data_IF_228111248200
#
_entry.id   IF_228111248200
#
_cell.length_a   1.000
_cell.length_b   1.000
_cell.length_c   1.000
_cell.angle_alpha   90.00
_cell.angle_beta   90.00
_cell.angle_gamma   90.00
#
_symmetry.space_group_name_H-M   'P 1'
#
loop_
_entity.id
_entity.type
_entity.pdbx_description
1 polymer ?
#
# COMPACT_ATOMS: atom_id res chain seq x y z
N UNK A 1 11.67 10.00 18.71
CA UNK A 1 10.87 8.58 18.39
C UNK A 1 10.25 7.59 19.56
N UNK A 2 11.33 8.19 21.02
CA UNK A 2 10.30 7.90 22.13
C UNK A 2 8.68 7.76 22.57
N UNK A 3 8.48 8.88 22.10
CA UNK A 3 7.22 9.16 22.07
C UNK A 3 5.96 8.69 21.82
N UNK A 4 6.09 8.60 20.61
CA UNK A 4 5.09 7.95 19.44
C UNK A 4 4.61 6.44 20.04
N UNK A 5 6.19 5.19 20.45
CA UNK A 5 6.09 4.11 21.41
C UNK A 5 5.59 4.00 22.38
N UNK A 6 5.44 5.38 23.15
CA UNK A 6 4.66 5.10 24.40
C UNK A 6 3.08 5.73 24.49
N UNK A 7 2.87 6.69 23.45
CA UNK A 7 1.88 7.07 22.99
C UNK A 7 0.96 5.20 22.66
N UNK A 8 1.20 4.68 21.68
CA UNK A 8 1.16 3.75 21.00
C UNK A 8 -0.02 2.33 22.21
N UNK A 9 0.84 2.64 23.35
CA UNK A 9 0.56 1.47 24.36
C UNK A 9 -0.45 1.88 25.31
N UNK A 10 -0.49 3.42 25.22
CA UNK A 10 -1.61 4.14 26.16
C UNK A 10 -2.93 4.20 25.16
N UNK A 11 -2.73 4.63 23.68
CA UNK A 11 -3.77 4.84 22.54
C UNK A 11 -4.44 3.13 22.66
N UNK A 12 -3.44 2.20 22.69
CA UNK A 12 -4.20 0.19 22.36
C UNK A 12 -5.49 0.20 23.79
N UNK A 13 -4.67 0.48 25.25
CA UNK A 13 -5.50 0.40 26.35
C UNK A 13 -7.04 1.66 26.29
N UNK A 14 -7.05 2.48 25.56
CA UNK A 14 -7.89 3.84 25.62
C UNK A 14 -9.00 2.54 24.56
N UNK A 15 -8.88 2.45 23.05
CA UNK A 15 -9.68 2.08 22.13
C UNK A 15 -9.81 0.56 22.74
N UNK A 16 -9.16 -0.53 23.75
CA UNK A 16 -9.59 -1.55 24.17
C UNK A 16 -10.88 -1.31 25.25
N UNK A 17 -10.84 0.17 26.16
CA UNK A 17 -11.50 0.65 27.20
C UNK A 17 -12.86 0.74 26.30
N UNK A 18 -12.67 1.75 25.02
CA UNK A 18 -13.84 1.79 24.32
C UNK A 18 -14.50 1.14 23.46
N UNK A 19 -14.15 -0.56 23.21
CA UNK A 19 -14.56 -1.30 22.86
C UNK A 19 -14.47 -1.39 21.40
N UNK A 20 -13.21 -0.86 20.76
CA UNK A 20 -12.94 -0.52 19.54
C UNK A 20 -11.98 -1.45 18.97
N UNK A 21 -11.94 -2.59 19.00
CA UNK A 21 -11.67 -4.16 19.19
C UNK A 21 -10.91 -3.62 17.61
N UNK A 22 -11.46 -3.50 16.65
CA UNK A 22 -10.38 -3.19 15.01
C UNK A 22 -9.20 -2.33 15.15
N UNK A 23 -9.16 -1.08 16.01
CA UNK A 23 -8.35 -0.43 16.46
C UNK A 23 -7.25 -0.55 17.02
N UNK A 24 -7.40 -1.59 17.90
CA UNK A 24 -6.75 -2.61 19.06
C UNK A 24 -5.91 -3.59 18.29
N UNK A 25 -6.04 -4.19 17.26
CA UNK A 25 -5.77 -4.97 16.18
C UNK A 25 -5.41 -4.37 15.21
N UNK A 26 -5.21 -3.44 15.04
CA UNK A 26 -4.36 -2.51 13.98
C UNK A 26 -2.98 -2.46 14.56
N UNK A 27 -3.17 -1.82 15.67
CA UNK A 27 -2.29 -1.09 16.51
C UNK A 27 -1.53 -2.31 17.02
N UNK A 28 -1.78 -3.72 17.20
CA UNK A 28 -1.05 -4.93 17.44
C UNK A 28 0.21 -4.99 16.31
N UNK A 29 -0.73 -4.99 15.54
CA UNK A 29 -0.23 -5.35 13.91
C UNK A 29 1.05 -4.48 13.56
N UNK A 30 0.57 -3.05 14.00
CA UNK A 30 1.68 -2.11 13.72
C UNK A 30 2.92 -2.31 14.56
N UNK A 31 2.52 -3.00 16.20
CA UNK A 31 4.05 -3.46 16.88
C UNK A 31 4.34 -4.25 16.23
N UNK A 32 3.86 -5.18 15.76
CA UNK A 32 4.30 -6.50 15.31
C UNK A 32 5.45 -6.37 13.87
N UNK A 33 5.05 -5.66 13.19
CA UNK A 33 6.16 -5.41 11.94
C UNK A 33 7.61 -4.86 12.19
N UNK A 34 8.88 -6.12 12.05
CA UNK A 34 10.24 -5.90 12.50
C UNK A 34 10.51 -4.36 11.99
N UNK A 35 10.27 -3.96 10.70
CA UNK A 35 10.71 -2.46 10.32
C UNK A 35 10.10 -1.17 10.63
N UNK A 36 10.98 -0.21 11.50
CA UNK A 36 10.69 0.95 11.99
C UNK A 36 10.00 1.87 10.85
N UNK A 37 10.59 2.16 9.64
CA UNK A 37 9.98 2.31 8.58
C UNK A 37 8.52 1.98 7.75
N UNK A 38 8.33 0.89 8.27
CA UNK A 38 6.65 0.13 7.86
C UNK A 38 6.31 0.81 9.24
N UNK A 39 6.53 0.53 10.41
CA UNK A 39 5.99 0.78 11.32
C UNK A 39 5.05 2.35 11.20
N UNK A 40 6.26 3.41 11.05
CA UNK A 40 5.87 4.63 11.16
C UNK A 40 5.07 4.91 9.64
N UNK A 41 4.85 4.33 8.59
CA UNK A 41 3.82 4.33 7.10
C UNK A 41 2.83 4.06 7.86
N UNK A 42 2.33 2.83 8.72
CA UNK A 42 1.56 2.21 8.95
C UNK A 42 0.41 3.24 10.30
N UNK A 43 2.02 3.63 11.02
CA UNK A 43 0.87 4.84 12.01
C UNK A 43 0.67 6.14 11.44
N UNK A 44 1.21 6.64 10.33
CA UNK A 44 0.75 7.28 9.57
C UNK A 44 -0.51 7.30 8.58
N UNK A 45 -0.77 5.87 8.39
CA UNK A 45 -2.14 5.50 8.12
C UNK A 45 -3.25 5.44 8.87
N UNK A 46 -2.97 4.97 9.78
CA UNK A 46 -3.61 4.91 11.25
C UNK A 46 -4.07 6.11 11.64
N UNK A 47 -3.19 7.55 11.71
CA UNK A 47 -3.49 8.74 11.87
C UNK A 47 -4.14 9.37 10.40
N UNK A 48 -4.67 8.90 9.67
CA UNK A 48 -5.10 9.23 8.45
C UNK A 48 -4.98 9.99 7.78
N UNK A 49 -3.04 10.13 7.43
CA UNK A 49 -2.55 10.80 6.41
C UNK A 49 -1.58 9.94 5.41
N UNK A 50 -2.21 9.43 4.19
CA UNK A 50 -2.28 8.90 3.46
C UNK A 50 -0.37 9.20 2.69
N UNK A 51 -0.82 10.48 2.69
CA UNK A 51 0.32 10.75 1.89
C UNK A 51 1.65 11.15 2.38
N UNK A 52 1.64 11.02 3.70
CA UNK A 52 2.91 11.05 4.75
C UNK A 52 3.37 9.91 4.61
N UNK A 53 2.62 8.43 4.70
CA UNK A 53 2.78 7.10 4.70
C UNK A 53 3.24 6.42 3.18
N UNK A 54 2.85 7.12 2.10
CA UNK A 54 3.31 7.11 1.03
C UNK A 54 4.81 7.64 0.91
N UNK A 55 4.96 8.86 1.13
CA UNK A 55 6.31 9.82 1.28
C UNK A 55 7.29 9.00 2.20
N UNK A 56 7.16 8.18 3.36
CA UNK A 56 7.72 7.17 4.14
C UNK A 56 8.23 5.89 2.88
N UNK A 57 7.19 5.29 2.67
CA UNK A 57 7.41 3.75 2.08
C UNK A 57 9.18 4.52 0.71
N UNK A 58 8.33 5.59 0.30
CA UNK A 58 9.70 6.21 -1.05
C UNK A 58 10.81 6.25 -0.16
N UNK A 59 10.71 7.28 1.17
CA UNK A 59 11.96 7.36 1.46
C UNK A 59 12.69 5.85 1.86
N UNK A 60 12.10 5.14 2.24
CA UNK A 60 12.54 3.77 2.50
C UNK A 60 13.05 2.98 0.90
N UNK A 61 12.72 3.15 0.08
CA UNK A 61 12.99 2.62 -1.42
C UNK A 61 11.42 1.04 -1.21
N UNK A 62 10.62 1.46 -1.01
CA UNK A 62 9.47 0.26 -0.71
C UNK A 62 8.66 0.53 -1.45
N UNK A 63 9.12 1.18 -3.02
CA UNK A 63 8.20 1.48 -4.09
C UNK A 63 6.88 0.92 -4.26
N UNK A 64 7.12 -0.68 -3.86
CA UNK A 64 5.62 -1.41 -4.60
C UNK A 64 4.81 -1.07 -3.04
N UNK A 65 4.85 -1.08 -1.55
CA UNK A 65 4.11 -0.95 -0.85
C UNK A 65 3.07 0.86 -0.95
N UNK A 66 3.77 1.56 -1.62
CA UNK A 66 3.74 2.53 -1.89
C UNK A 66 2.73 2.96 -3.17
N UNK A 67 2.55 1.86 -4.34
CA UNK A 67 1.99 2.07 -5.12
C UNK A 67 0.79 0.81 -4.65
N UNK A 68 0.98 0.07 -3.65
CA UNK A 68 -0.05 -1.19 -3.31
C UNK A 68 -1.22 -0.20 -2.24
N UNK A 69 -0.50 0.94 -1.38
CA UNK A 69 -1.42 1.88 -0.65
C UNK A 69 -2.41 2.87 -1.78
N UNK A 70 -1.54 3.33 -3.08
CA UNK A 70 -2.42 4.25 -3.77
C UNK A 70 -3.11 3.21 -4.84
N UNK A 71 -3.22 2.19 -5.05
CA UNK A 71 -4.00 1.11 -5.63
C UNK A 71 -5.27 0.70 -4.60
N UNK A 72 -5.32 0.83 -3.25
CA UNK A 72 -6.19 0.02 -2.04
C UNK A 72 -7.37 1.49 -1.97
N UNK A 73 -6.12 3.05 -1.88
CA UNK A 73 -7.12 4.16 -1.86
C UNK A 73 -7.88 4.52 -3.53
N UNK A 74 -7.67 3.63 -4.06
CA UNK A 74 -8.19 3.96 -5.17
C UNK A 74 -7.60 4.96 -6.22
N UNK A 75 -6.52 5.41 -5.86
CA UNK A 75 -5.39 6.29 -6.47
C UNK A 75 -4.75 6.02 -7.88
N UNK A 76 -5.73 5.20 -8.62
CA UNK A 76 -4.91 4.94 -10.04
C UNK A 76 -4.19 5.85 -10.71
N UNK A 77 -4.28 7.00 -10.66
CA UNK A 77 -3.30 7.47 -11.53
C UNK A 77 -1.89 7.83 -10.86
N UNK A 78 -2.15 7.83 -9.40
CA UNK A 78 -0.90 8.30 -8.97
C UNK A 78 -0.16 6.92 -8.69
N UNK A 79 -1.14 5.80 -8.54
CA UNK A 79 -0.61 4.43 -8.99
C UNK A 79 0.42 4.23 -9.76
N UNK A 80 0.03 4.29 -10.93
CA UNK A 80 0.51 4.29 -12.44
C UNK A 80 1.61 5.39 -12.93
N UNK A 81 1.21 6.55 -11.70
CA UNK A 81 2.59 7.69 -12.22
C UNK A 81 4.16 6.92 -11.27
N UNK A 82 3.99 6.50 -9.85
CA UNK A 82 4.66 6.00 -9.07
C UNK A 82 5.72 5.05 -9.98
N UNK A 83 4.71 4.21 -10.49
CA UNK A 83 5.02 2.76 -11.36
C UNK A 83 6.16 2.82 -12.63
N UNK A 84 5.56 4.04 -13.13
CA UNK A 84 6.32 4.43 -14.39
C UNK A 84 7.52 4.97 -14.35
N UNK A 85 7.57 6.19 -12.98
CA UNK A 85 8.47 6.87 -13.00
C UNK A 85 9.66 5.54 -12.28
N UNK A 86 9.57 4.69 -11.47
CA UNK A 86 10.61 4.15 -10.64
C UNK A 86 10.50 2.82 -11.64
N UNK A 87 10.02 2.49 -12.69
CA UNK A 87 10.02 1.54 -13.99
C UNK A 87 9.60 -0.18 -13.27
N UNK A 88 8.47 0.37 -12.53
CA UNK A 88 8.74 -1.03 -11.64
C UNK A 88 6.96 -1.60 -11.05
N UNK A 89 6.25 -2.40 -11.70
CA UNK A 89 5.29 -3.02 -11.25
C UNK A 89 4.21 -2.34 -11.99
N UNK A 90 4.50 -1.69 -13.34
CA UNK A 90 3.73 -1.82 -14.41
C UNK A 90 2.36 -2.05 -14.40
N UNK A 91 3.22 -3.81 -14.71
CA UNK A 91 2.27 -4.54 -15.03
C UNK A 91 1.30 -5.04 -13.78
N UNK A 92 1.44 -5.08 -12.72
CA UNK A 92 0.61 -5.16 -11.31
C UNK A 92 -0.54 -4.06 -11.67
N UNK A 93 0.10 -2.58 -11.55
CA UNK A 93 -1.06 -1.87 -11.66
C UNK A 93 -2.14 -1.77 -12.61
N UNK A 94 -1.83 -2.04 -13.84
CA UNK A 94 -2.83 -2.45 -14.88
C UNK A 94 -3.40 -3.77 -14.44
N UNK A 95 -2.78 -4.67 -13.88
CA UNK A 95 -3.77 -6.00 -14.08
C UNK A 95 -4.89 -5.82 -12.78
N UNK A 96 -4.60 -5.44 -11.43
CA UNK A 96 -5.70 -4.81 -10.15
C UNK A 96 -6.71 -3.96 -11.32
N UNK A 97 -6.14 -2.99 -12.18
CA UNK A 97 -7.29 -2.41 -12.50
C UNK A 97 -8.31 -2.50 -13.52
N UNK A 98 -7.84 -3.34 -14.55
CA UNK A 98 -8.28 -4.87 -15.34
C UNK A 98 -9.17 -5.48 -14.53
N UNK A 99 -8.93 -5.91 -13.46
CA UNK A 99 -9.71 -6.98 -12.51
C UNK A 99 -10.78 -6.35 -11.60
N UNK A 100 -10.33 -4.69 -11.07
CA UNK A 100 -11.27 -3.97 -10.70
C UNK A 100 -12.63 -3.51 -10.91
N UNK A 101 -11.78 -2.98 -12.93
CA UNK A 101 -13.14 -3.01 -13.35
C UNK A 101 -13.84 -3.63 -14.17
N UNK A 102 -13.77 -4.80 -14.34
CA UNK A 102 -14.71 -6.55 -14.44
C UNK A 102 -15.51 -6.60 -13.79
N UNK A 103 -14.68 -6.38 -12.33
CA UNK A 103 -16.16 -6.52 -11.16
C UNK A 103 -17.06 -5.79 -10.71
N UNK A 104 -16.85 -4.14 -11.62
CA UNK A 104 -17.67 -2.87 -11.89
C UNK A 104 -18.36 -3.41 -13.06
N UNK A 105 -18.07 -4.32 -13.83
CA UNK A 105 -18.84 -4.05 -15.42
C UNK A 105 -18.58 -3.13 -16.05
N UNK A 106 -17.32 -2.50 -15.85
CA UNK A 106 -17.40 -0.79 -16.64
C UNK A 106 -15.64 -1.02 -17.53
N UNK A 107 -15.55 -0.27 -18.83
CA UNK A 107 -14.47 -0.35 -19.37
C UNK A 107 -13.42 0.69 -18.95
N UNK A 108 -12.63 0.48 -19.36
CA UNK A 108 -11.20 1.90 -19.18
C UNK A 108 -11.76 3.25 -19.62
N UNK A 109 -11.27 3.75 -18.85
CA UNK A 109 -12.12 5.34 -19.33
C UNK A 109 -10.17 6.36 -19.18
N UNK A 110 -9.17 6.32 -18.64
CA UNK A 110 -7.95 6.69 -18.50
C UNK A 110 -7.11 6.85 -19.32
N UNK A 111 -6.86 7.46 -20.21
CA UNK A 111 -6.15 7.48 -21.47
C UNK A 111 -4.91 7.44 -21.15
N UNK A 112 -4.25 7.08 -20.06
CA UNK A 112 -2.71 6.78 -19.84
C UNK A 112 -2.93 4.92 -19.57
N UNK A 113 -3.93 4.46 -18.81
CA UNK A 113 -4.38 2.85 -18.45
C UNK A 113 -4.21 2.55 -20.36
N UNK A 114 -5.48 2.39 -21.10
CA UNK A 114 -5.17 2.35 -22.51
C UNK A 114 -3.72 2.54 -23.41
N UNK A 115 -3.24 3.41 -23.11
CA UNK A 115 -2.18 3.58 -24.17
C UNK A 115 -1.15 2.34 -23.41
N UNK A 116 -0.61 2.15 -21.94
CA UNK A 116 0.33 1.33 -21.25
C UNK A 116 -0.48 -0.10 -21.33
N UNK A 117 -1.72 -0.81 -21.67
CA UNK A 117 -1.73 -1.64 -22.01
C UNK A 117 -1.79 -2.47 -22.97
N UNK A 118 -1.86 -1.93 -24.31
CA UNK A 118 -1.57 -1.93 -25.33
C UNK A 118 0.18 -1.74 -25.33
N UNK A 119 1.33 -2.14 -24.62
CA UNK A 119 2.27 -1.79 -24.60
C UNK A 119 3.13 -2.75 -23.25
N UNK A 120 2.44 -3.72 -22.30
CA UNK A 120 2.67 -4.48 -21.54
C UNK A 120 1.94 -5.67 -21.60
N UNK A 121 2.34 -6.93 -20.84
CA UNK A 121 1.78 -8.04 -21.30
C UNK A 121 1.41 -8.28 -19.97
N UNK A 122 0.10 -8.67 -19.51
CA UNK A 122 -0.54 -8.83 -17.91
C UNK A 122 0.23 -10.45 -17.44
N UNK A 123 0.58 -10.92 -16.82
CA UNK A 123 1.09 -11.98 -16.53
C UNK A 123 0.66 -12.66 -14.81
N UNK A 124 -0.52 -13.04 -14.38
CA UNK A 124 -0.95 -12.93 -13.30
C UNK A 124 0.13 -13.78 -12.67
N UNK A 125 0.76 -14.63 -12.81
CA UNK A 125 1.83 -16.20 -12.25
C UNK A 125 3.32 -14.89 -11.76
N UNK A 126 3.62 -14.12 -12.72
CA UNK A 126 4.46 -13.53 -12.61
C UNK A 126 4.31 -12.17 -11.84
N UNK A 127 3.59 -11.72 -11.39
CA UNK A 127 2.27 -10.61 -10.85
C UNK A 127 2.72 -11.19 -9.35
N UNK A 128 2.20 -12.29 -9.41
CA UNK A 128 2.03 -13.06 -8.06
C UNK A 128 3.25 -13.69 -7.13
N UNK A 129 4.60 -13.98 -7.81
CA UNK A 129 5.58 -13.91 -7.59
C UNK A 129 6.63 -12.72 -7.15
N UNK A 130 6.36 -11.81 -8.20
CA UNK A 130 6.96 -10.66 -7.91
C UNK A 130 6.60 -9.85 -6.47
N UNK A 131 4.95 -9.68 -6.47
CA UNK A 131 5.02 -9.31 -5.04
C UNK A 131 4.66 -10.28 -3.81
N UNK A 132 5.03 -11.27 -3.58
CA UNK A 132 5.25 -12.15 -2.69
C UNK A 132 7.00 -12.05 -2.28
N UNK A 133 7.36 -11.94 -3.30
CA UNK A 133 9.24 -11.38 -3.21
C UNK A 133 9.34 -9.64 -2.32
N UNK A 134 8.98 -8.91 -3.01
CA UNK A 134 8.34 -7.35 -2.35
C UNK A 134 7.71 -7.70 -0.83
N UNK A 135 6.73 -8.58 -0.79
CA UNK A 135 6.64 -8.50 0.46
C UNK A 135 7.24 -9.82 1.58
N UNK A 136 8.10 -10.17 0.97
CA UNK A 136 9.19 -10.84 1.94
C UNK A 136 10.38 -10.07 2.46
N UNK A 137 10.29 -8.79 1.54
CA UNK A 137 11.58 -7.99 1.57
C UNK A 137 11.01 -6.86 2.52
N UNK A 138 9.93 -6.98 2.86
CA UNK A 138 9.13 -6.07 3.41
C UNK A 138 9.32 -6.49 5.31
N UNK A 139 9.37 -7.86 5.07
CA UNK A 139 9.36 -8.40 6.61
C UNK A 139 10.61 -8.24 7.09
N UNK A 140 11.83 -8.34 6.00
CA UNK A 140 13.33 -8.45 6.83
C UNK A 140 13.66 -7.40 7.08
#
# INVERSE_FOLDING_TARGET
MATNARDLNTAEVAYAAVNEIDKVHYIAEIKALPSAECRNAELALFSHRPQHAEAIYLQAGMVYKAIQLNTDLFNWERALQLALKHKTHVDTVLAFREKHLTELGSKETLAKFIECQGKVKIDWDTIRSKIENEENRGLQ
#
